data_IF_782421270377
#
_entry.id   IF_782421270377
#
_cell.length_a   1.000
_cell.length_b   1.000
_cell.length_c   1.000
_cell.angle_alpha   90.00
_cell.angle_beta   90.00
_cell.angle_gamma   90.00
#
_symmetry.space_group_name_H-M   'P 1'
#
loop_
_entity.id
_entity.type
_entity.pdbx_description
1 polymer ?
#
# COMPACT_ATOMS: atom_id res chain seq x y z
N UNK A 1 -7.83 30.13 -13.35
CA UNK A 1 -6.66 29.49 -13.31
C UNK A 1 -6.68 28.15 -13.27
N UNK A 2 -6.36 27.25 -14.51
CA UNK A 2 -7.00 25.80 -14.63
C UNK A 2 -5.45 24.97 -13.86
N UNK A 3 -5.93 24.37 -12.84
CA UNK A 3 -5.07 23.45 -12.10
C UNK A 3 -4.36 22.41 -13.37
N UNK A 4 -3.28 22.61 -13.68
CA UNK A 4 -2.51 21.65 -14.64
C UNK A 4 -3.15 20.43 -14.05
N UNK A 5 -3.71 19.13 -14.79
CA UNK A 5 -4.02 18.21 -13.96
C UNK A 5 -2.67 17.38 -13.22
N UNK A 6 -3.00 17.01 -12.28
CA UNK A 6 -1.57 16.24 -11.70
C UNK A 6 -1.82 14.37 -12.38
N UNK A 7 -0.98 13.85 -12.61
CA UNK A 7 -0.99 12.12 -12.98
C UNK A 7 -0.71 11.51 -11.38
N UNK A 8 -2.00 11.42 -11.22
CA UNK A 8 -2.54 10.42 -10.02
C UNK A 8 -2.20 8.68 -9.65
N UNK A 9 -1.10 8.77 -9.34
CA UNK A 9 -0.98 7.06 -8.95
C UNK A 9 -1.33 6.38 -7.49
N UNK A 10 -1.74 5.30 -7.44
CA UNK A 10 -2.47 4.25 -6.37
C UNK A 10 -1.14 3.35 -6.28
N UNK A 11 -0.81 3.13 -5.40
CA UNK A 11 -0.21 2.07 -4.87
C UNK A 11 -0.72 1.30 -3.83
N UNK A 12 -1.47 -0.40 -3.96
CA UNK A 12 -2.24 -0.97 -2.99
C UNK A 12 -1.74 -2.17 -3.03
N UNK A 13 -2.98 -3.31 -2.21
CA UNK A 13 -2.10 -4.17 -1.71
C UNK A 13 -1.96 -4.63 0.02
N UNK A 14 -2.61 -3.90 0.71
CA UNK A 14 -2.74 -4.28 1.98
C UNK A 14 -1.33 -4.11 2.65
N UNK A 15 -1.04 -2.84 2.64
CA UNK A 15 0.47 -2.31 2.49
C UNK A 15 0.17 -1.79 4.35
N UNK A 16 -0.79 -1.99 4.50
CA UNK A 16 -0.66 -1.43 5.98
C UNK A 16 -0.34 -0.84 6.71
N UNK A 17 0.50 -1.06 7.90
CA UNK A 17 1.29 -0.55 8.70
C UNK A 17 2.83 -0.24 8.35
N UNK A 18 2.71 -0.89 6.78
CA UNK A 18 4.35 -0.33 6.56
C UNK A 18 4.20 0.57 5.28
N UNK A 19 2.95 1.48 5.14
CA UNK A 19 3.07 2.50 4.48
C UNK A 19 4.57 3.30 4.50
N UNK A 20 4.60 3.68 5.82
CA UNK A 20 5.98 5.24 5.71
C UNK A 20 6.91 3.74 5.54
N UNK A 21 7.21 3.24 5.62
CA UNK A 21 8.52 2.23 5.24
C UNK A 21 8.90 2.33 3.40
N UNK A 22 7.38 1.76 3.17
CA UNK A 22 7.65 2.23 1.42
C UNK A 22 7.58 3.61 1.03
N UNK A 23 6.92 4.33 2.02
CA UNK A 23 7.11 6.11 1.08
C UNK A 23 8.49 6.40 1.31
N UNK A 24 9.55 5.93 2.82
CA UNK A 24 10.54 6.32 2.67
C UNK A 24 11.69 6.01 1.91
N UNK A 25 11.25 4.30 1.48
CA UNK A 25 12.17 3.66 0.40
C UNK A 25 12.13 4.28 -1.18
N UNK A 26 10.49 4.70 -1.32
CA UNK A 26 9.96 4.76 -2.50
C UNK A 26 10.90 6.39 -3.00
N UNK A 27 10.84 7.66 -2.19
CA UNK A 27 11.81 8.69 -2.17
C UNK A 27 12.89 9.16 -1.78
N UNK A 28 13.37 7.80 -1.52
CA UNK A 28 14.81 6.98 -1.82
C UNK A 28 15.54 7.29 -3.27
N UNK A 29 14.38 6.44 -3.98
CA UNK A 29 14.60 6.03 -5.82
C UNK A 29 13.97 7.24 -6.59
N UNK A 30 13.17 7.84 -6.12
CA UNK A 30 12.22 8.96 -6.66
C UNK A 30 13.09 10.46 -6.37
N UNK A 31 14.09 10.77 -6.48
CA UNK A 31 14.22 12.26 -6.08
C UNK A 31 14.04 13.34 -6.93
N UNK A 32 12.61 13.37 -7.73
CA UNK A 32 12.13 14.08 -8.15
C UNK A 32 11.28 14.95 -7.68
N UNK A 33 11.78 16.66 -7.66
CA UNK A 33 10.85 17.89 -6.59
C UNK A 33 9.58 17.47 -7.50
N UNK A 34 8.96 16.90 -8.48
CA UNK A 34 7.90 17.00 -9.14
C UNK A 34 6.88 15.69 -8.45
N UNK A 35 7.65 14.45 -8.18
CA UNK A 35 7.13 13.47 -7.39
C UNK A 35 6.63 13.92 -5.79
N UNK A 36 5.02 13.72 -5.49
CA UNK A 36 4.72 13.57 -3.92
C UNK A 36 4.20 12.78 -3.47
N UNK A 37 4.53 12.19 -2.34
CA UNK A 37 4.20 10.58 -2.05
C UNK A 37 3.46 10.87 -0.91
N UNK A 38 1.94 10.51 -0.95
CA UNK A 38 0.99 10.38 0.69
C UNK A 38 0.56 9.05 0.88
N UNK A 39 0.70 9.04 1.92
CA UNK A 39 0.19 8.21 2.54
C UNK A 39 -1.46 8.12 2.92
N UNK A 40 -2.02 9.03 2.48
CA UNK A 40 -3.05 8.86 2.68
C UNK A 40 -4.48 8.03 1.85
N UNK A 41 -5.49 7.52 2.40
CA UNK A 41 -6.21 6.23 1.82
C UNK A 41 -6.94 7.03 0.52
N UNK A 42 -6.98 8.15 -0.04
CA UNK A 42 -8.09 8.94 -0.57
C UNK A 42 -7.57 9.79 -1.60
N UNK A 43 -7.41 9.04 -3.09
CA UNK A 43 -7.33 9.72 -4.08
C UNK A 43 -8.96 9.15 -5.00
N UNK A 44 -9.53 10.50 -5.33
CA UNK A 44 -11.35 10.09 -6.15
C UNK A 44 -10.49 9.73 -7.34
N UNK A 45 -9.36 10.29 -8.05
CA UNK A 45 -9.37 9.82 -9.55
C UNK A 45 -7.74 9.51 -9.10
N UNK A 46 -7.37 8.07 -9.69
CA UNK A 46 -6.32 7.25 -10.00
C UNK A 46 -5.69 7.44 -11.62
N UNK A 47 -5.06 7.81 -12.41
CA UNK A 47 -4.69 7.61 -13.53
C UNK A 47 -3.75 6.21 -13.74
N UNK A 48 -3.18 5.83 -12.95
CA UNK A 48 -2.83 4.92 -12.36
C UNK A 48 -2.46 4.00 -11.20
N UNK A 49 -2.44 2.40 -11.50
CA UNK A 49 -2.93 1.76 -10.17
C UNK A 49 -2.18 0.37 -10.49
N UNK A 50 -1.20 0.76 -9.33
CA UNK A 50 -0.26 -0.82 -8.82
C UNK A 50 -0.37 -1.49 -7.69
N UNK A 51 -0.89 -2.66 -8.10
CA UNK A 51 -1.37 -3.82 -6.87
C UNK A 51 0.10 -4.35 -6.21
N UNK A 52 0.50 -4.42 -5.17
CA UNK A 52 1.53 -5.24 -4.61
C UNK A 52 0.98 -6.78 -4.69
N UNK A 53 1.53 -7.85 -5.26
CA UNK A 53 1.76 -8.90 -5.55
C UNK A 53 2.38 -9.81 -3.99
N UNK A 54 1.95 -9.64 -3.05
CA UNK A 54 2.90 -10.48 -1.73
C UNK A 54 2.20 -11.52 -1.43
N UNK A 55 3.01 -12.46 -1.48
CA UNK A 55 2.47 -13.98 -1.09
C UNK A 55 1.40 -13.94 0.22
N UNK A 56 0.51 -14.66 0.17
CA UNK A 56 -0.45 -14.62 1.40
C UNK A 56 0.30 -14.92 3.12
N UNK A 57 1.21 -16.24 2.25
CA UNK A 57 1.68 -16.96 3.73
C UNK A 57 2.71 -15.48 4.22
N UNK A 58 3.38 -14.78 3.26
CA UNK A 58 4.20 -14.15 4.14
C UNK A 58 3.28 -13.00 4.91
N UNK A 59 2.25 -12.39 4.05
CA UNK A 59 1.54 -11.29 5.10
C UNK A 59 0.93 -11.86 6.53
N UNK A 60 0.27 -13.46 6.41
CA UNK A 60 -0.23 -13.82 7.36
C UNK A 60 1.11 -14.35 8.38
N UNK A 61 2.15 -14.45 8.06
CA UNK A 61 3.56 -14.23 9.17
C UNK A 61 3.54 -13.75 9.84
N UNK A 62 3.39 -12.43 8.96
CA UNK A 62 3.95 -10.57 9.06
C UNK A 62 2.74 -10.19 10.51
N UNK A 63 1.82 -10.66 10.03
CA UNK A 63 0.69 -10.21 11.15
C UNK A 63 0.65 -11.08 12.27
N UNK A 64 0.90 -12.39 12.56
CA UNK A 64 1.23 -13.39 13.69
C UNK A 64 2.20 -12.79 14.18
N UNK A 65 3.19 -12.63 13.66
CA UNK A 65 4.66 -11.84 14.38
C UNK A 65 3.98 -10.64 14.87
N UNK A 66 2.91 -9.67 14.59
CA UNK A 66 2.57 -8.43 15.15
C UNK A 66 1.69 -8.73 16.14
N UNK A 67 1.37 -9.43 16.50
CA UNK A 67 0.28 -10.06 17.23
C UNK A 67 0.31 -9.73 19.27
N UNK A 68 -0.06 -9.47 20.29
CA UNK A 68 0.07 -9.43 21.49
C UNK A 68 0.06 -11.30 21.83
N UNK A 69 1.38 -10.96 22.61
CA UNK A 69 1.81 -12.55 22.97
C UNK A 69 0.91 -13.54 23.60
N UNK A 70 -0.44 -12.84 24.12
CA UNK A 70 -1.73 -13.17 25.04
C UNK A 70 -2.57 -13.67 24.39
N UNK A 71 -2.70 -13.28 22.54
CA UNK A 71 -3.32 -13.57 21.64
C UNK A 71 -2.53 -15.11 21.12
N UNK A 72 -1.27 -14.96 20.70
CA UNK A 72 -0.83 -16.19 20.45
C UNK A 72 -0.84 -17.23 21.71
N UNK A 73 -1.08 -17.11 22.54
CA UNK A 73 -1.36 -18.61 23.99
C UNK A 73 -2.78 -19.16 24.05
N UNK A 74 -3.73 -18.33 23.53
CA UNK A 74 -4.72 -18.46 23.48
C UNK A 74 -5.18 -19.19 22.21
N UNK A 75 -5.60 -20.37 21.56
CA UNK A 75 -5.55 -21.14 20.49
C UNK A 75 -7.13 -21.04 20.06
N UNK A 76 -7.98 -20.33 20.69
CA UNK A 76 -9.08 -20.04 20.09
C UNK A 76 -9.14 -18.51 19.58
N UNK A 77 -8.85 -18.00 20.92
CA UNK A 77 -8.76 -16.66 20.22
C UNK A 77 -7.63 -16.02 19.16
N UNK A 78 -6.25 -17.00 18.73
CA UNK A 78 -5.96 -17.41 17.49
C UNK A 78 -6.65 -17.33 16.15
N UNK A 79 -7.31 -18.54 16.26
CA UNK A 79 -7.98 -18.47 15.56
C UNK A 79 -8.81 -18.22 14.77
N UNK A 80 -9.73 -17.43 15.59
CA UNK A 80 -10.58 -16.21 15.50
C UNK A 80 -9.79 -14.92 14.88
N UNK A 81 -8.69 -14.71 15.73
CA UNK A 81 -7.79 -13.46 14.45
C UNK A 81 -7.36 -13.96 12.99
N UNK A 82 -6.88 -15.43 13.08
CA UNK A 82 -6.67 -15.88 11.83
C UNK A 82 -7.69 -16.11 10.88
N UNK A 83 -8.59 -16.46 11.32
CA UNK A 83 -9.85 -16.34 10.17
C UNK A 83 -10.76 -14.87 9.68
N UNK A 84 -10.28 -13.98 10.57
CA UNK A 84 -10.94 -12.62 10.55
C UNK A 84 -9.88 -11.98 9.13
N UNK A 85 -8.26 -12.52 9.32
CA UNK A 85 -7.24 -11.87 8.71
C UNK A 85 -7.52 -12.48 7.27
N UNK A 86 -7.95 -13.65 6.73
CA UNK A 86 -8.27 -14.57 6.15
C UNK A 86 -9.73 -13.77 4.96
N UNK A 87 -10.53 -13.77 6.28
CA UNK A 87 -11.90 -13.04 5.42
C UNK A 87 -11.47 -11.89 5.36
N UNK A 88 -10.96 -10.78 5.64
CA UNK A 88 -10.39 -8.82 5.35
C UNK A 88 -9.30 -9.41 4.02
N UNK A 89 -8.48 -10.32 3.61
CA UNK A 89 -8.11 -10.49 2.71
C UNK A 89 -8.11 -11.16 1.27
N UNK A 90 -9.04 -12.08 1.71
CA UNK A 90 -10.36 -12.42 0.34
C UNK A 90 -10.91 -11.27 -0.03
N UNK A 91 -11.59 -10.66 1.11
CA UNK A 91 -12.75 -9.76 0.71
C UNK A 91 -12.65 -8.60 0.57
N UNK A 92 -11.40 -8.35 0.66
CA UNK A 92 -11.33 -6.73 0.79
C UNK A 92 -9.86 -6.37 0.05
N UNK A 93 -8.91 -7.11 -0.06
CA UNK A 93 -7.15 -6.95 -0.54
C UNK A 93 -7.41 -7.72 -2.31
N UNK A 94 -7.99 -9.12 -1.88
CA UNK A 94 -7.53 -9.65 -3.44
C UNK A 94 -8.80 -8.96 -4.38
N UNK A 95 -10.11 -8.74 -4.41
CA UNK A 95 -10.58 -7.56 -5.63
C UNK A 95 -9.80 -6.69 -5.90
N UNK A 96 -9.00 -6.23 -4.97
CA UNK A 96 -8.33 -5.12 -5.39
C UNK A 96 -6.63 -5.10 -6.16
N UNK A 97 -6.73 -6.73 -6.71
CA UNK A 97 -5.70 -6.84 -7.26
C UNK A 97 -6.63 -6.86 -8.85
N UNK A 98 -7.79 -6.34 -9.39
CA UNK A 98 -8.55 -6.67 -10.65
C UNK A 98 -8.71 -5.39 -11.20
N UNK A 99 -8.63 -4.49 -10.18
CA UNK A 99 -8.34 -3.00 -10.43
C UNK A 99 -7.30 -2.47 -10.78
N UNK A 100 -6.60 -3.22 -10.46
CA UNK A 100 -4.86 -2.66 -11.11
C UNK A 100 -4.50 -2.86 -12.37
N UNK A 101 -3.72 -1.53 -12.91
CA UNK A 101 -3.41 -1.91 -14.25
C UNK A 101 -2.18 -2.75 -14.28
N UNK A 102 -1.45 -2.99 -12.96
CA UNK A 102 0.04 -3.79 -13.14
C UNK A 102 -0.22 -4.35 -11.93
N UNK A 103 1.00 -5.69 -11.78
CA UNK A 103 0.87 -5.85 -10.53
C UNK A 103 2.38 -6.13 -10.60
N UNK A 104 3.18 -5.60 -9.40
CA UNK A 104 4.27 -5.64 -8.77
C UNK A 104 4.89 -6.82 -7.84
N UNK A 105 5.49 -7.66 -7.90
CA UNK A 105 5.55 -8.76 -6.96
C UNK A 105 6.90 -8.47 -6.04
N UNK A 106 6.65 -8.90 -4.44
CA UNK A 106 7.83 -8.32 -3.75
C UNK A 106 7.50 -7.62 -2.81
N UNK A 107 8.08 -7.68 -1.39
CA UNK A 107 7.53 -6.99 -0.18
C UNK A 107 8.52 -5.51 -0.15
N UNK A 108 7.51 -4.63 0.87
CA UNK A 108 8.29 -3.59 0.78
C UNK A 108 9.30 -3.16 1.83
N UNK A 109 10.22 -4.20 2.22
CA UNK A 109 11.50 -4.47 2.67
C UNK A 109 12.33 -4.84 2.02
N UNK A 110 12.33 -5.31 0.71
CA UNK A 110 13.41 -5.84 -0.72
C UNK A 110 13.14 -4.71 -1.10
N UNK A 111 14.87 -3.86 -0.99
CA UNK A 111 15.15 -3.02 -1.45
C UNK A 111 15.22 -3.37 -3.24
N UNK A 112 15.76 -4.17 -3.62
CA UNK A 112 15.36 -4.57 -5.36
C UNK A 112 14.10 -4.50 -5.62
N UNK A 113 13.12 -4.90 -5.23
CA UNK A 113 11.55 -4.64 -5.29
C UNK A 113 11.40 -3.67 -5.47
N UNK A 114 11.47 -3.05 -4.36
CA UNK A 114 10.69 -1.32 -3.73
C UNK A 114 11.50 -0.47 -5.14
N UNK A 115 13.58 -0.41 -5.84
CA UNK A 115 13.84 0.21 -6.54
C UNK A 115 13.13 -0.56 -8.18
N UNK A 116 13.01 -1.50 -8.35
CA UNK A 116 12.03 -2.01 -9.69
C UNK A 116 10.58 -1.44 -9.79
N UNK A 117 10.06 -0.95 -8.68
CA UNK A 117 8.76 -0.55 -8.89
C UNK A 117 8.71 0.76 -9.21
N UNK A 118 9.98 1.62 -8.22
CA UNK A 118 9.91 3.24 -8.79
C UNK A 118 10.55 3.05 -10.06
N UNK A 119 10.93 2.78 -10.70
CA UNK A 119 12.15 2.27 -12.02
C UNK A 119 10.04 2.01 -13.12
N UNK A 120 9.63 1.41 -12.35
CA UNK A 120 8.37 1.48 -13.21
C UNK A 120 7.21 2.64 -13.16
N UNK A 121 7.39 3.11 -11.76
CA UNK A 121 6.50 4.58 -12.17
C UNK A 121 7.32 5.52 -13.00
N UNK A 122 8.66 5.75 -12.82
CA UNK A 122 9.36 6.74 -13.78
C UNK A 122 9.55 6.51 -15.27
N UNK A 123 9.39 4.92 -15.77
CA UNK A 123 9.15 4.92 -16.89
C UNK A 123 8.10 5.29 -17.81
N UNK A 124 6.41 5.24 -16.17
CA UNK A 124 5.52 5.64 -16.37
C UNK A 124 5.07 6.78 -17.06
N UNK A 125 5.40 7.23 -16.17
CA UNK A 125 5.97 8.98 -16.19
C UNK A 125 6.24 9.62 -17.53
N UNK A 126 7.28 8.44 -18.39
CA UNK A 126 7.71 9.70 -19.45
C UNK A 126 6.67 8.99 -20.29
N UNK A 127 5.87 8.64 -20.78
CA UNK A 127 4.50 8.39 -21.42
C UNK A 127 3.80 9.52 -21.07
N UNK A 128 3.78 10.40 -20.26
CA UNK A 128 2.84 11.91 -20.18
C UNK A 128 3.90 12.95 -20.15
N UNK A 129 3.47 14.25 -20.28
CA UNK A 129 4.41 15.53 -20.54
C UNK A 129 4.82 15.83 -19.57
N UNK A 130 6.27 16.20 -19.33
CA UNK A 130 7.26 16.35 -19.33
C UNK A 130 7.27 17.33 -17.16
N UNK A 131 5.86 18.31 -17.54
CA UNK A 131 5.59 19.49 -16.81
C UNK A 131 4.58 18.81 -15.75
N UNK A 132 3.98 17.73 -15.62
CA UNK A 132 3.13 17.36 -15.40
C UNK A 132 3.60 16.56 -13.37
N UNK A 133 3.24 17.11 -12.72
CA UNK A 133 2.93 16.73 -11.15
C UNK A 133 2.76 15.31 -10.85
N UNK A 134 3.46 14.03 -10.06
CA UNK A 134 3.49 13.52 -9.91
C UNK A 134 2.99 12.83 -8.20
N UNK A 135 1.65 12.38 -8.42
CA UNK A 135 1.02 12.57 -6.82
C UNK A 135 0.80 10.54 -6.72
N UNK A 136 1.54 10.38 -5.57
CA UNK A 136 1.37 8.72 -5.32
C UNK A 136 0.90 8.63 -4.13
N UNK A 137 -0.30 8.39 -4.06
CA UNK A 137 -1.06 8.01 -2.56
C UNK A 137 -1.04 6.15 -2.67
N UNK A 138 -0.42 5.93 -0.95
CA UNK A 138 -0.56 4.31 -0.39
C UNK A 138 -1.64 4.05 0.14
N UNK A 139 -2.42 2.84 -0.33
CA UNK A 139 -3.08 2.30 0.04
C UNK A 139 -5.18 2.75 -0.82
N UNK A 140 -4.34 3.71 -1.86
CA UNK A 140 -5.54 4.44 -2.30
C UNK A 140 -6.03 3.36 -3.88
N UNK A 141 -7.04 3.27 -3.65
CA UNK A 141 -7.23 2.15 -5.02
C UNK A 141 -8.75 2.68 -6.12
N UNK A 142 -8.89 4.23 -5.14
CA UNK A 142 -9.84 5.07 -5.94
C UNK A 142 -11.26 4.89 -5.60
N UNK A 143 -11.65 3.79 -4.22
CA UNK A 143 -12.93 4.13 -3.69
C UNK A 143 -12.59 3.95 -1.81
N UNK A 144 -13.30 4.30 -1.05
CA UNK A 144 -13.27 4.52 0.31
C UNK A 144 -12.73 2.86 0.86
N UNK A 145 -11.63 3.56 1.85
CA UNK A 145 -11.47 2.07 2.19
C UNK A 145 -11.65 1.48 3.54
N UNK A 146 -12.06 0.61 3.72
CA UNK A 146 -12.19 0.11 5.33
C UNK A 146 -11.31 -0.92 5.83
N UNK A 147 -11.02 0.04 7.21
CA UNK A 147 -9.08 -0.26 7.55
C UNK A 147 -9.39 -1.87 7.73
N UNK A 148 -8.49 -2.22 8.31
CA UNK A 148 -7.64 -3.62 8.53
C UNK A 148 -8.36 -4.04 10.22
N UNK A 149 -8.76 -5.18 10.46
CA UNK A 149 -9.20 -5.62 12.02
C UNK A 149 -7.29 -5.89 12.62
N UNK A 150 -7.38 -4.73 13.88
CA UNK A 150 -6.18 -4.77 14.33
C UNK A 150 -5.34 -3.52 13.79
N UNK A 151 -6.35 -2.49 13.51
CA UNK A 151 -5.13 -1.28 13.33
C UNK A 151 -5.69 -0.26 14.48
N UNK A 152 -4.71 -0.80 15.33
CA UNK A 152 -4.53 0.33 16.44
C UNK A 152 -4.71 1.56 16.10
N UNK A 153 -5.68 2.53 16.11
CA UNK A 153 -5.60 3.59 16.51
C UNK A 153 -4.08 4.25 16.75
N UNK A 154 -3.31 5.02 16.10
CA UNK A 154 -2.24 5.28 16.19
C UNK A 154 -2.55 6.65 16.74
N UNK A 155 -3.49 7.51 17.14
CA UNK A 155 -3.78 8.06 17.78
C UNK A 155 -3.56 8.40 19.08
N UNK A 156 -3.61 6.97 19.85
CA UNK A 156 -3.31 7.25 21.25
C UNK A 156 -1.28 6.73 21.91
N UNK A 157 -1.07 7.04 21.06
CA UNK A 157 0.63 6.33 21.61
C UNK A 157 1.37 8.17 21.98
N UNK A 158 0.71 9.32 21.70
CA UNK A 158 0.90 10.79 22.08
C UNK A 158 0.00 11.24 23.12
N UNK A 159 -0.22 10.85 24.30
CA UNK A 159 -0.91 11.89 25.39
C UNK A 159 -0.27 11.78 26.96
#
# INVERSE_FOLDING_TARGET
MSFKSGYFVGIFGGIGSRKRLLAENLSRHLRDPRIQIFSQDSAHRLDYRIFLDRPYDQLLENYILGLPPKKLVDKEKLKKELEAFRRFHIEKVMPQKTLADVWYPGDVENKEKVHQLALGILKKRMEFDEDENVRIYLEANGRPQISHPGKINSEFLFK
#
